data_IF_729608520917
#
_entry.id   IF_729608520917
#
_cell.length_a   1.000
_cell.length_b   1.000
_cell.length_c   1.000
_cell.angle_alpha   90.00
_cell.angle_beta   90.00
_cell.angle_gamma   90.00
#
_symmetry.space_group_name_H-M   'P 1'
#
loop_
_entity.id
_entity.type
_entity.pdbx_description
1 polymer ?
#
# COMPACT_ATOMS: atom_id res chain seq x y z
N UNK A 1 -13.29 -2.12 -11.06
CA UNK A 1 -12.60 -2.09 -9.58
C UNK A 1 -11.48 -1.33 -9.32
N UNK A 2 -11.54 -0.55 -8.91
CA UNK A 2 -10.25 0.75 -8.64
C UNK A 2 -9.65 0.34 -7.73
N UNK A 3 -8.59 0.62 -7.47
CA UNK A 3 -7.83 0.65 -6.37
C UNK A 3 -8.25 1.44 -5.16
N UNK A 4 -9.00 2.67 -5.49
CA UNK A 4 -9.80 3.29 -4.57
C UNK A 4 -11.02 2.48 -3.71
N UNK A 5 -11.87 2.18 -5.02
CA UNK A 5 -12.88 1.10 -5.00
C UNK A 5 -12.26 -0.03 -3.67
N UNK A 6 -11.41 -0.44 -4.15
CA UNK A 6 -10.83 -1.67 -2.95
C UNK A 6 -10.73 -1.67 -1.42
N UNK A 7 -9.83 -0.06 -1.17
CA UNK A 7 -9.54 0.01 -0.28
C UNK A 7 -10.56 0.79 0.37
N UNK A 8 -11.70 1.08 -0.43
CA UNK A 8 -13.25 1.55 0.45
C UNK A 8 -13.64 0.35 0.75
N UNK A 9 -13.95 -0.81 0.25
CA UNK A 9 -14.69 -2.18 0.70
C UNK A 9 -13.68 -2.58 1.87
N UNK A 10 -11.93 -2.80 1.74
CA UNK A 10 -11.44 -2.75 2.84
C UNK A 10 -11.57 -2.39 3.92
N UNK A 11 -11.39 -0.91 4.14
CA UNK A 11 -11.55 -0.11 5.34
C UNK A 11 -13.32 -0.31 5.72
N UNK A 12 -14.20 -0.51 5.47
CA UNK A 12 -15.40 -0.99 5.86
C UNK A 12 -15.21 -2.72 6.15
N UNK A 13 -14.82 -3.43 5.65
CA UNK A 13 -14.52 -5.02 6.18
C UNK A 13 -13.74 -5.32 7.60
N UNK A 14 -12.76 -3.94 7.45
CA UNK A 14 -12.00 -3.95 8.88
C UNK A 14 -12.77 -3.11 9.86
N UNK A 15 -13.44 -2.58 9.57
CA UNK A 15 -14.41 -1.58 10.64
C UNK A 15 -14.99 -2.67 10.87
N UNK A 16 -16.40 -3.41 10.09
CA UNK A 16 -17.23 -4.43 10.54
C UNK A 16 -16.48 -5.43 11.55
N UNK A 17 -15.36 -6.18 11.22
CA UNK A 17 -14.68 -7.31 11.86
C UNK A 17 -14.30 -6.81 12.86
N UNK A 18 -13.57 -5.59 13.12
CA UNK A 18 -13.14 -5.52 14.45
C UNK A 18 -14.13 -4.38 15.23
N UNK A 19 -14.95 -4.33 15.00
CA UNK A 19 -15.97 -3.28 16.04
C UNK A 19 -17.38 -4.05 16.09
N UNK A 20 -18.12 -4.53 14.98
CA UNK A 20 -19.31 -5.11 15.03
C UNK A 20 -19.26 -6.69 15.39
N UNK A 21 -18.32 -7.42 14.89
CA UNK A 21 -18.68 -9.06 14.81
C UNK A 21 -17.73 -9.57 16.46
N UNK A 22 -16.64 -8.47 16.69
CA UNK A 22 -15.60 -8.35 17.83
C UNK A 22 -16.69 -8.30 19.05
N UNK A 23 -17.70 -7.22 19.20
CA UNK A 23 -18.84 -7.16 19.82
C UNK A 23 -19.86 -7.75 19.95
N UNK A 24 -20.38 -8.32 19.07
CA UNK A 24 -21.30 -9.26 19.39
C UNK A 24 -21.47 -10.56 20.01
N UNK A 25 -19.68 -11.39 19.57
CA UNK A 25 -19.19 -12.43 20.23
C UNK A 25 -18.79 -12.20 21.45
N UNK A 26 -18.37 -10.99 22.32
CA UNK A 26 -17.80 -11.27 23.22
C UNK A 26 -19.18 -10.86 24.11
N UNK A 27 -20.44 -9.86 23.50
CA UNK A 27 -21.79 -9.77 24.41
C UNK A 27 -22.39 -11.15 24.68
N UNK A 28 -22.36 -12.15 23.61
CA UNK A 28 -23.20 -13.28 23.26
C UNK A 28 -22.23 -14.24 24.88
N UNK A 29 -20.97 -14.33 24.38
CA UNK A 29 -19.54 -14.82 25.42
C UNK A 29 -19.99 -14.47 27.32
N UNK A 30 -20.59 -13.23 27.39
CA UNK A 30 -20.93 -12.72 28.48
C UNK A 30 -22.45 -12.95 29.09
N UNK A 31 -23.30 -13.34 28.15
CA UNK A 31 -24.49 -14.13 28.29
C UNK A 31 -24.09 -15.91 28.76
N UNK A 32 -23.32 -16.53 28.13
CA UNK A 32 -22.72 -17.43 27.64
C UNK A 32 -22.53 -18.07 29.59
N UNK A 33 -22.03 -16.74 29.52
CA UNK A 33 -21.01 -17.27 31.32
C UNK A 33 -21.67 -16.97 32.26
N UNK A 34 -22.79 -15.79 32.05
CA UNK A 34 -23.77 -15.48 33.24
C UNK A 34 -24.94 -16.81 33.10
N UNK A 35 -24.86 -17.79 32.03
CA UNK A 35 -26.00 -19.05 32.58
C UNK A 35 -25.10 -19.87 32.61
N UNK A 36 -24.00 -20.07 32.49
CA UNK A 36 -22.90 -21.13 33.26
C UNK A 36 -22.36 -22.15 32.05
N UNK A 37 -22.50 -21.39 30.82
CA UNK A 37 -22.01 -22.33 30.17
C UNK A 37 -20.48 -21.89 29.22
N UNK A 38 -19.33 -22.40 30.51
CA UNK A 38 -18.26 -22.28 30.42
C UNK A 38 -17.29 -22.59 28.90
N UNK A 39 -17.93 -23.66 28.52
CA UNK A 39 -17.46 -23.80 26.91
C UNK A 39 -17.72 -23.25 26.32
N UNK A 40 -19.14 -22.63 26.15
CA UNK A 40 -19.79 -21.47 25.01
C UNK A 40 -18.97 -20.54 25.43
N UNK A 41 -19.11 -19.82 26.36
CA UNK A 41 -18.20 -18.73 26.25
C UNK A 41 -16.57 -18.57 25.87
N UNK A 42 -16.20 -19.91 26.33
CA UNK A 42 -14.71 -20.01 25.96
C UNK A 42 -14.39 -19.77 24.29
N UNK A 43 -15.52 -20.86 23.34
CA UNK A 43 -15.35 -20.94 22.12
C UNK A 43 -15.31 -19.48 21.59
N UNK A 44 -17.12 -18.24 22.13
CA UNK A 44 -17.31 -17.15 21.74
C UNK A 44 -16.06 -16.26 21.76
N UNK A 45 -15.18 -16.53 22.78
CA UNK A 45 -14.14 -15.19 23.17
C UNK A 45 -12.94 -15.54 21.79
N UNK A 46 -12.88 -17.00 21.65
CA UNK A 46 -11.89 -17.20 20.83
C UNK A 46 -12.12 -16.82 19.38
N UNK A 47 -13.26 -16.78 19.18
CA UNK A 47 -13.78 -16.35 17.56
C UNK A 47 -14.22 -14.97 18.06
N UNK A 48 -14.38 -14.24 18.72
CA UNK A 48 -13.86 -12.88 18.82
C UNK A 48 -12.59 -12.35 18.79
N UNK A 49 -11.66 -13.55 18.88
CA UNK A 49 -10.39 -13.35 18.66
C UNK A 49 -9.48 -13.32 17.34
N UNK A 50 -10.35 -13.95 16.61
CA UNK A 50 -10.07 -14.71 15.36
C UNK A 50 -10.66 -13.50 14.40
N UNK A 51 -11.82 -12.72 14.88
CA UNK A 51 -12.37 -11.49 13.89
C UNK A 51 -11.12 -10.43 14.21
N UNK A 52 -11.07 -10.35 15.15
CA UNK A 52 -9.48 -9.09 15.27
C UNK A 52 -8.27 -9.62 14.67
N UNK A 53 -7.85 -10.99 14.37
CA UNK A 53 -6.77 -11.00 13.40
C UNK A 53 -7.45 -10.94 12.06
N UNK A 54 -8.53 -11.31 11.79
CA UNK A 54 -9.12 -11.36 10.32
C UNK A 54 -9.54 -9.53 9.86
N UNK A 55 -9.16 -8.68 10.80
CA UNK A 55 -9.24 -7.33 10.35
C UNK A 55 -7.92 -6.46 10.62
N UNK A 56 -7.04 -7.23 11.45
CA UNK A 56 -5.57 -6.82 11.23
C UNK A 56 -4.55 -7.34 10.24
N UNK A 57 -5.36 -8.41 9.63
CA UNK A 57 -4.44 -9.16 8.17
C UNK A 57 -5.25 -8.26 7.03
N UNK A 58 -6.68 -7.68 6.99
CA UNK A 58 -7.25 -6.69 6.18
C UNK A 58 -6.74 -5.29 6.72
N UNK A 59 -6.22 -4.75 7.54
CA UNK A 59 -5.34 -3.72 7.67
C UNK A 59 -4.01 -3.58 6.91
N UNK A 60 -3.32 -4.76 7.25
CA UNK A 60 -1.79 -4.92 6.33
C UNK A 60 -1.95 -4.96 5.30
N UNK A 61 -3.25 -5.38 4.41
CA UNK A 61 -3.20 -5.30 2.80
C UNK A 61 -3.81 -3.70 2.96
N UNK A 62 -4.52 -3.45 3.33
CA UNK A 62 -4.55 -1.80 2.82
C UNK A 62 -3.59 -1.11 3.16
N UNK A 63 -2.63 -1.04 4.41
CA UNK A 63 -1.33 -0.56 4.39
C UNK A 63 -0.17 -1.06 3.28
N UNK A 64 -0.17 -2.09 2.29
CA UNK A 64 0.50 -2.51 1.22
C UNK A 64 -0.13 -1.99 0.14
N UNK A 65 -1.94 -1.78 -0.03
CA UNK A 65 -1.65 -1.15 -1.30
C UNK A 65 -1.44 0.31 -1.12
N UNK A 66 -1.43 1.07 0.07
CA UNK A 66 -0.81 2.36 0.16
C UNK A 66 0.58 2.51 -0.02
N UNK A 67 1.62 1.71 0.40
CA UNK A 67 2.74 1.58 -0.53
C UNK A 67 2.77 1.38 -2.11
N UNK A 68 2.19 0.77 -2.17
CA UNK A 68 2.19 0.30 -3.94
C UNK A 68 1.54 1.80 -4.66
N UNK A 69 0.24 2.17 -4.01
CA UNK A 69 0.08 3.99 -4.81
C UNK A 69 1.41 4.71 -4.70
N UNK A 70 2.30 4.60 -3.75
CA UNK A 70 3.45 5.88 -3.42
C UNK A 70 4.90 5.61 -4.49
N UNK A 71 4.64 4.31 -4.83
CA UNK A 71 5.59 3.43 -5.37
C UNK A 71 5.42 3.87 -6.79
N UNK A 72 4.05 4.08 -7.38
CA UNK A 72 3.51 3.94 -8.22
C UNK A 72 3.40 4.92 -8.89
N UNK A 73 3.49 6.44 -8.31
CA UNK A 73 3.35 7.88 -8.10
C UNK A 73 5.01 8.49 -8.50
N UNK A 74 5.74 7.78 -7.36
CA UNK A 74 6.90 7.73 -7.32
C UNK A 74 7.38 7.97 -8.66
N UNK A 75 7.03 6.06 -9.26
CA UNK A 75 7.58 5.88 -10.70
C UNK A 75 7.41 6.61 -11.88
N UNK A 76 5.99 7.46 -12.00
CA UNK A 76 5.84 8.15 -12.52
C UNK A 76 6.31 9.59 -12.65
N UNK A 77 6.68 9.96 -11.64
CA UNK A 77 7.58 11.33 -11.18
C UNK A 77 8.93 11.44 -12.05
N UNK A 78 9.44 9.81 -11.30
CA UNK A 78 10.78 10.15 -12.14
C UNK A 78 10.89 10.11 -13.31
N UNK A 79 10.45 8.85 -14.19
CA UNK A 79 10.25 8.78 -15.81
C UNK A 79 9.30 9.77 -16.02
N UNK A 80 8.61 10.17 -15.96
CA UNK A 80 8.15 11.89 -16.35
C UNK A 80 8.89 13.15 -16.16
N UNK A 81 9.25 13.29 -15.20
CA UNK A 81 9.57 14.91 -14.63
C UNK A 81 10.96 14.75 -15.52
N UNK A 82 11.64 14.13 -14.52
CA UNK A 82 13.25 14.13 -14.10
C UNK A 82 13.71 13.71 -15.23
N UNK A 83 13.48 12.44 -15.96
CA UNK A 83 13.80 12.45 -17.62
C UNK A 83 13.46 13.12 -18.22
N UNK A 84 12.32 14.03 -18.59
CA UNK A 84 12.44 15.13 -19.12
C UNK A 84 13.51 16.06 -19.37
N UNK A 85 13.50 16.55 -17.54
CA UNK A 85 14.21 17.58 -17.51
C UNK A 85 16.09 17.59 -17.85
N UNK A 86 16.41 16.39 -17.46
CA UNK A 86 17.75 16.01 -17.84
C UNK A 86 18.08 15.99 -19.29
N UNK A 87 17.11 15.54 -20.15
CA UNK A 87 17.16 15.59 -21.36
C UNK A 87 17.03 16.58 -22.37
N UNK A 88 16.43 17.60 -21.46
CA UNK A 88 16.23 19.43 -21.99
C UNK A 88 17.50 19.91 -21.53
N UNK A 89 18.05 20.11 -20.56
CA UNK A 89 19.32 20.28 -20.53
C UNK A 89 20.48 20.12 -21.29
N UNK A 90 20.55 18.75 -21.21
CA UNK A 90 21.49 17.99 -22.01
C UNK A 90 21.26 18.46 -23.08
N UNK A 91 20.12 18.93 -24.35
CA UNK A 91 20.14 19.33 -25.58
C UNK A 91 20.43 20.81 -25.64
N UNK A 92 20.64 21.50 -24.21
CA UNK A 92 20.73 22.85 -24.17
C UNK A 92 22.40 22.77 -24.12
N UNK A 93 22.86 22.46 -23.39
CA UNK A 93 24.82 21.99 -23.37
C UNK A 93 24.96 21.44 -24.53
N UNK A 94 24.61 20.91 -25.11
CA UNK A 94 24.77 20.28 -26.81
C UNK A 94 25.28 21.74 -27.17
N UNK A 95 24.00 22.15 -27.53
CA UNK A 95 23.67 23.60 -28.16
C UNK A 95 24.98 24.07 -27.87
N UNK A 96 25.57 24.32 -26.84
CA UNK A 96 26.22 25.21 -26.34
C UNK A 96 27.72 24.68 -26.31
N UNK A 97 28.08 23.34 -26.60
CA UNK A 97 29.30 22.97 -27.01
C UNK A 97 29.49 22.21 -25.89
N UNK A 98 29.03 22.15 -24.56
CA UNK A 98 29.46 21.27 -23.97
C UNK A 98 29.45 19.85 -23.45
N UNK A 99 29.88 19.17 -24.57
CA UNK A 99 29.81 17.89 -24.63
C UNK A 99 29.96 17.22 -23.29
N UNK A 100 30.77 17.04 -22.61
CA UNK A 100 30.97 16.31 -21.28
C UNK A 100 29.85 16.62 -20.23
N UNK A 101 29.18 17.89 -20.09
CA UNK A 101 27.97 18.23 -19.15
C UNK A 101 26.73 17.18 -20.20
N UNK A 102 26.29 17.54 -21.12
CA UNK A 102 25.49 16.81 -21.89
C UNK A 102 25.93 15.37 -21.59
N UNK A 103 26.71 14.59 -22.09
CA UNK A 103 27.15 13.18 -21.51
C UNK A 103 26.70 13.07 -20.35
N UNK A 104 27.25 13.71 -19.56
CA UNK A 104 27.21 13.97 -17.93
C UNK A 104 25.36 13.85 -17.40
N UNK A 105 24.63 14.75 -18.07
CA UNK A 105 23.27 14.99 -18.59
C UNK A 105 22.36 14.12 -19.16
N UNK A 106 22.81 13.21 -20.08
CA UNK A 106 21.80 12.06 -20.78
C UNK A 106 22.20 10.90 -19.62
N UNK A 107 22.95 10.55 -19.15
CA UNK A 107 23.64 9.79 -17.78
C UNK A 107 22.64 9.42 -16.89
N UNK A 108 22.45 10.68 -16.52
CA UNK A 108 21.46 10.96 -15.11
C UNK A 108 20.14 10.80 -15.97
N UNK A 109 19.56 11.24 -16.65
CA UNK A 109 18.26 10.91 -17.17
C UNK A 109 18.11 9.44 -17.37
N UNK A 110 18.94 8.51 -18.09
CA UNK A 110 18.98 7.00 -17.77
C UNK A 110 19.16 6.61 -16.89
N UNK A 111 19.38 7.01 -15.30
CA UNK A 111 19.47 7.00 -13.91
C UNK A 111 18.05 6.98 -13.67
N UNK A 112 17.38 7.88 -13.58
CA UNK A 112 15.63 8.30 -13.27
C UNK A 112 14.98 7.27 -14.28
N UNK A 113 15.18 6.47 -15.27
CA UNK A 113 14.39 5.66 -16.16
C UNK A 113 14.64 4.39 -15.33
N UNK A 114 16.01 3.77 -14.81
CA UNK A 114 16.25 2.77 -14.30
C UNK A 114 15.73 2.90 -12.56
N UNK A 115 15.61 4.27 -11.56
CA UNK A 115 14.80 3.96 -10.80
C UNK A 115 13.64 4.04 -10.81
N UNK A 116 12.32 4.43 -11.76
CA UNK A 116 11.02 4.34 -12.25
C UNK A 116 11.28 2.93 -12.39
N UNK A 117 11.94 2.16 -13.37
CA UNK A 117 11.46 1.00 -13.96
C UNK A 117 11.96 -0.02 -12.23
N UNK A 118 12.46 0.28 -11.69
CA UNK A 118 12.80 -0.60 -9.88
C UNK A 118 11.37 -0.45 -9.38
N UNK A 119 11.10 1.21 -9.07
CA UNK A 119 9.97 1.52 -8.11
C UNK A 119 8.72 0.63 -8.79
N UNK A 120 8.37 0.22 -10.34
CA UNK A 120 7.57 -0.07 -10.80
C UNK A 120 7.95 -1.84 -10.71
N UNK A 121 8.72 -2.13 -10.52
CA UNK A 121 9.09 -3.57 -10.15
C UNK A 121 8.46 -4.28 -9.13
N UNK A 122 9.28 -3.15 -7.91
CA UNK A 122 8.75 -3.05 -6.08
C UNK A 122 7.33 -2.98 -5.95
N UNK A 123 6.35 -2.04 -7.06
CA UNK A 123 5.10 -1.90 -6.43
C UNK A 123 4.14 -2.91 -7.47
N UNK A 124 4.69 -3.81 -8.31
CA UNK A 124 4.11 -5.13 -8.58
C UNK A 124 4.77 -6.15 -8.12
N UNK A 125 5.32 -6.27 -7.33
CA UNK A 125 5.28 -7.66 -6.20
C UNK A 125 4.67 -7.40 -4.91
N UNK A 126 4.17 -6.26 -4.42
CA UNK A 126 3.17 -5.95 -3.65
C UNK A 126 1.78 -6.19 -3.98
#
# INVERSE_FOLDING_TARGET
MTLVEVKEILNKFVEKESEEHVSTYNNVALTAKAEGYSDIEAMLCAYAEEEKNIAETARKVLELLSVKEVLSKFAEKENAEHVAEYNKVALAAKAEGYSDIEAMLCAYAEQEEDIARTARKVAGAL
#
